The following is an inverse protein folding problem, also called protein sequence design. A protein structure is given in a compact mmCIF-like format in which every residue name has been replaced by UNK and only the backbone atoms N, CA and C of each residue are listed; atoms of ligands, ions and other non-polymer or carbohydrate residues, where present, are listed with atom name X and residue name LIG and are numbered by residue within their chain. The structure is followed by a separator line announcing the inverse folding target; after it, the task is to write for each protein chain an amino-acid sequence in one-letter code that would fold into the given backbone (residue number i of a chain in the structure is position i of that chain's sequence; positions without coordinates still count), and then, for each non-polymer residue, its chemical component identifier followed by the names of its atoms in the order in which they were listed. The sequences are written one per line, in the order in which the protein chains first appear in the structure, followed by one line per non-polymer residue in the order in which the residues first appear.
data_IF_988685453257
#
_entry.id   IF_988685453257
#
_cell.length_a   1.000
_cell.length_b   1.000
_cell.length_c   1.000
_cell.angle_alpha   90.00
_cell.angle_beta   90.00
_cell.angle_gamma   90.00
#
_symmetry.space_group_name_H-M   'P 1'
#
loop_
_entity.id
_entity.type
_entity.pdbx_description
1 polymer ?
#
# COMPACT_ATOMS: atom_id res chain seq x y z
N UNK A 1 22.92 -13.92 -6.23
CA UNK A 1 22.48 -12.97 -5.04
C UNK A 1 21.04 -12.50 -5.84
N UNK A 2 20.05 -12.62 -4.99
CA UNK A 2 19.02 -12.24 -4.88
C UNK A 2 18.61 -10.76 -5.67
N UNK A 3 17.85 -10.62 -6.19
CA UNK A 3 18.05 -9.45 -6.73
C UNK A 3 17.11 -7.80 -5.70
N UNK A 4 16.17 -8.91 -4.95
CA UNK A 4 15.23 -8.53 -3.76
C UNK A 4 16.82 -7.79 -2.57
N UNK A 5 17.64 -8.71 -2.75
CA UNK A 5 18.82 -8.20 -1.77
C UNK A 5 19.53 -7.07 -2.03
N UNK A 6 20.11 -7.28 -3.37
CA UNK A 6 20.59 -6.08 -3.67
C UNK A 6 20.26 -4.81 -4.04
N UNK A 7 18.64 -4.58 -3.98
CA UNK A 7 18.09 -3.32 -3.66
C UNK A 7 18.18 -3.25 -2.31
N UNK A 8 17.67 -3.73 -1.03
CA UNK A 8 18.22 -4.00 0.13
C UNK A 8 19.31 -3.27 0.87
N UNK A 9 20.31 -3.72 -0.11
CA UNK A 9 21.38 -3.20 0.07
C UNK A 9 21.81 -1.59 -0.44
N UNK A 10 20.99 -1.51 -1.65
CA UNK A 10 21.02 -0.12 -2.69
C UNK A 10 20.75 1.37 -1.46
N UNK A 11 19.45 0.47 -0.64
CA UNK A 11 18.71 1.55 -0.16
C UNK A 11 19.30 2.05 1.69
N UNK A 12 20.30 0.85 1.70
CA UNK A 12 21.11 0.65 3.08
C UNK A 12 22.07 1.74 2.44
N UNK A 13 22.72 1.52 1.72
CA UNK A 13 24.15 1.86 1.50
C UNK A 13 24.47 3.70 1.20
N UNK A 14 23.15 3.83 0.00
CA UNK A 14 22.67 4.96 -0.59
C UNK A 14 21.58 5.77 -0.55
N UNK A 15 20.98 5.09 0.56
CA UNK A 15 19.94 6.39 1.19
C UNK A 15 18.54 5.83 0.44
N UNK A 16 18.84 5.49 -1.32
CA UNK A 16 17.33 5.24 -1.85
C UNK A 16 17.60 4.33 -3.17
N UNK A 17 16.97 4.40 -3.79
CA UNK A 17 16.75 3.14 -4.67
C UNK A 17 15.40 3.46 -5.81
N UNK A 18 15.98 3.70 -6.83
CA UNK A 18 14.37 3.80 -8.01
C UNK A 18 14.04 2.29 -8.75
N UNK A 19 12.98 2.34 -8.55
CA UNK A 19 12.48 0.79 -9.19
C UNK A 19 11.29 1.40 -10.07
N UNK A 20 10.78 1.05 -11.10
CA UNK A 20 9.85 0.37 -12.46
C UNK A 20 8.54 -0.22 -11.20
N UNK A 21 7.72 0.44 -11.38
CA UNK A 21 6.40 0.13 -10.66
C UNK A 21 5.65 -0.61 -11.46
N UNK A 22 5.22 -2.21 -11.34
CA UNK A 22 4.16 -2.90 -12.26
C UNK A 22 3.35 -2.93 -11.32
N UNK A 23 1.90 -2.90 -12.29
CA UNK A 23 0.52 -3.20 -11.92
C UNK A 23 -0.56 -2.16 -11.24
N UNK A 24 -1.63 -2.80 -10.92
CA UNK A 24 -2.65 -1.82 -10.87
C UNK A 24 -2.99 -1.82 -8.84
N UNK A 25 -2.33 -2.86 -8.27
CA UNK A 25 -2.96 -2.71 -6.63
C UNK A 25 -3.27 -1.85 -6.20
N UNK A 26 -2.11 -0.53 -6.37
CA UNK A 26 -2.25 0.80 -5.83
C UNK A 26 -2.68 1.79 -6.82
N UNK A 27 -3.21 1.60 -8.11
CA UNK A 27 -4.16 2.44 -8.49
C UNK A 27 -5.35 2.98 -7.62
N UNK A 28 -5.35 4.39 -7.66
CA UNK A 28 -4.65 5.37 -8.97
C UNK A 28 -3.66 6.04 -8.20
N UNK A 29 -3.28 5.79 -6.95
CA UNK A 29 -1.85 6.45 -6.51
C UNK A 29 -0.69 6.41 -7.06
N UNK A 30 -0.63 4.85 -7.63
CA UNK A 30 1.05 4.31 -8.41
C UNK A 30 0.19 4.33 -9.58
N UNK A 31 0.19 4.29 -10.70
CA UNK A 31 0.16 3.93 -12.03
C UNK A 31 0.74 3.10 -12.98
N UNK A 32 0.97 1.97 -13.43
CA UNK A 32 2.28 0.99 -14.00
C UNK A 32 2.96 1.88 -15.17
N UNK A 33 4.25 1.59 -15.39
CA UNK A 33 5.33 2.03 -15.65
C UNK A 33 5.67 3.56 -15.04
N UNK A 34 4.98 3.66 -13.80
CA UNK A 34 5.59 4.90 -13.08
C UNK A 34 7.30 4.30 -12.60
N UNK A 35 8.41 5.43 -12.13
CA UNK A 35 9.27 4.98 -11.59
C UNK A 35 8.66 5.23 -10.03
N UNK A 36 9.13 4.18 -8.83
CA UNK A 36 9.12 4.74 -7.87
C UNK A 36 10.63 4.94 -6.90
N UNK A 37 10.69 6.10 -5.84
CA UNK A 37 12.14 6.21 -5.28
C UNK A 37 11.87 5.21 -3.77
N UNK A 38 12.14 4.35 -3.52
CA UNK A 38 12.08 4.09 -2.18
C UNK A 38 13.14 4.02 -1.40
N UNK A 39 13.27 5.26 -0.47
CA UNK A 39 14.11 6.10 0.94
C UNK A 39 13.92 5.14 1.77
N UNK A 40 15.58 4.84 2.73
CA UNK A 40 15.31 4.40 3.74
C UNK A 40 15.00 5.13 4.85
N UNK A 41 14.56 4.27 5.41
CA UNK A 41 13.24 4.80 6.57
C UNK A 41 13.83 4.31 8.07
N UNK A 42 13.05 5.08 9.03
CA UNK A 42 13.37 4.93 10.06
C UNK A 42 12.05 3.95 10.54
N UNK A 43 11.58 2.59 10.73
CA UNK A 43 10.29 1.82 11.68
C UNK A 43 9.44 3.29 12.13
N UNK A 44 10.11 3.71 12.86
CA UNK A 44 9.42 4.68 14.57
C UNK A 44 8.62 5.84 13.27
N UNK A 45 9.47 6.25 12.17
CA UNK A 45 9.13 7.45 10.86
C UNK A 45 7.84 6.95 10.64
N UNK A 46 7.59 5.68 10.50
CA UNK A 46 6.50 5.36 9.14
C UNK A 46 4.95 5.75 10.16
N UNK A 47 4.58 6.17 9.30
CA UNK A 47 2.88 6.48 10.09
C UNK A 47 1.73 6.12 8.88
N UNK A 48 0.73 5.73 9.56
CA UNK A 48 -0.64 5.31 8.67
C UNK A 48 -0.75 6.37 7.38
N UNK A 49 -1.37 5.76 6.94
CA UNK A 49 -1.42 6.44 5.34
C UNK A 49 0.38 6.18 4.86
N UNK A 50 1.14 6.33 5.12
CA UNK A 50 2.54 5.85 4.19
C UNK A 50 2.15 4.85 3.02
N UNK A 51 3.20 5.00 2.33
CA UNK A 51 3.26 3.65 1.12
C UNK A 51 4.57 3.21 1.57
N UNK A 52 4.56 2.14 2.01
CA UNK A 52 6.05 1.52 2.23
C UNK A 52 5.98 -0.15 1.02
N UNK A 53 7.41 -0.06 0.41
CA UNK A 53 7.91 -1.44 -0.02
C UNK A 53 8.36 -2.08 0.61
N UNK A 54 8.00 -3.09 0.66
CA UNK A 54 8.67 -4.86 1.25
C UNK A 54 8.22 -6.28 0.38
N UNK A 55 9.11 -6.77 1.07
CA UNK A 55 9.38 -8.00 0.40
C UNK A 55 8.31 -9.15 0.48
N UNK A 56 7.59 -9.53 -0.38
CA UNK A 56 6.55 -10.96 -0.27
C UNK A 56 6.78 -11.53 -0.98
N UNK A 57 6.66 -13.09 -0.92
CA UNK A 57 6.75 -14.37 -2.26
C UNK A 57 7.90 -14.16 -3.28
N UNK A 58 9.00 -13.43 -2.56
CA UNK A 58 10.39 -12.96 -3.45
C UNK A 58 9.92 -11.68 -4.17
N UNK A 59 8.91 -11.08 -4.49
CA UNK A 59 8.46 -10.09 -5.07
C UNK A 59 8.79 -8.55 -3.65
N UNK A 60 8.83 -7.58 -4.35
CA UNK A 60 8.65 -6.22 -3.88
C UNK A 60 7.63 -6.10 -4.38
N UNK A 61 6.63 -5.65 -3.09
CA UNK A 61 5.44 -5.34 -3.14
C UNK A 61 5.06 -3.63 -2.98
N UNK A 62 4.33 -2.78 -3.06
CA UNK A 62 4.37 -1.33 -2.52
C UNK A 62 2.55 -1.34 -1.82
N UNK A 63 2.40 -1.29 -0.85
CA UNK A 63 1.16 -0.96 -0.40
C UNK A 63 0.83 0.47 0.72
N UNK A 64 -0.33 0.55 0.72
CA UNK A 64 -0.25 1.66 1.79
C UNK A 64 -0.39 1.22 3.09
N UNK A 65 0.20 2.00 4.32
CA UNK A 65 -0.19 1.30 5.61
C UNK A 65 -1.62 1.71 6.40
N UNK A 66 -2.13 0.93 6.69
CA UNK A 66 -3.49 1.08 7.22
C UNK A 66 -3.88 0.89 9.03
N UNK A 67 -2.84 0.04 9.79
CA UNK A 67 -2.31 0.01 10.65
C UNK A 67 -0.88 -0.14 11.31
N UNK A 68 -0.42 0.38 12.32
CA UNK A 68 0.64 -0.27 13.04
C UNK A 68 0.34 -0.80 14.12
N UNK A 69 1.20 -1.92 14.54
CA UNK A 69 0.99 -2.66 15.53
C UNK A 69 2.33 -2.64 16.17
N UNK A 70 2.40 -2.27 17.36
CA UNK A 70 3.38 -1.99 18.52
C UNK A 70 3.47 -3.38 19.76
N UNK A 71 4.37 -4.21 19.74
CA UNK A 71 4.47 -5.34 20.43
C UNK A 71 5.50 -5.21 21.23
N UNK A 72 5.91 -5.40 21.99
CA UNK A 72 7.29 -5.88 23.04
C UNK A 72 8.62 -5.43 22.37
N UNK A 73 8.19 -4.04 21.88
CA UNK A 73 9.57 -3.27 21.00
C UNK A 73 9.52 -4.10 19.73
N UNK A 74 8.78 -4.71 18.91
CA UNK A 74 8.44 -5.13 17.42
C UNK A 74 7.80 -4.17 16.96
N UNK A 75 7.96 -3.53 15.75
CA UNK A 75 7.13 -2.89 14.50
C UNK A 75 6.83 -3.96 13.95
N UNK A 76 5.25 -3.78 13.27
CA UNK A 76 4.54 -4.75 12.42
C UNK A 76 3.38 -4.20 11.47
N UNK A 77 3.24 -3.81 10.49
CA UNK A 77 2.43 -2.97 9.72
C UNK A 77 1.27 -3.48 8.59
N UNK A 78 0.25 -3.09 9.36
CA UNK A 78 -1.22 -3.88 7.71
C UNK A 78 -0.84 -3.32 7.25
N UNK A 79 -0.53 -3.94 5.43
CA UNK A 79 -0.55 -2.63 4.94
C UNK A 79 -2.22 -3.36 3.57
N UNK A 80 -2.85 -2.22 2.96
CA UNK A 80 -3.32 -2.79 1.49
C UNK A 80 -3.24 -1.98 0.38
N UNK A 81 -3.38 -2.28 -0.53
CA UNK A 81 -3.10 -1.98 -2.37
C UNK A 81 -4.42 -1.26 -2.30
N UNK A 82 -4.34 0.39 -2.70
CA UNK A 82 -5.56 1.22 -2.67
C UNK A 82 -6.61 0.91 -3.79
N UNK A 83 -5.87 0.10 -4.81
CA UNK A 83 -6.78 -0.47 -5.50
C UNK A 83 -7.48 -1.67 -5.17
N UNK A 84 -7.60 -2.57 -4.14
CA UNK A 84 -7.99 -3.75 -3.69
C UNK A 84 -8.65 -3.95 -2.97
N UNK A 85 -10.34 -3.55 -3.16
CA UNK A 85 -11.73 -3.25 -2.16
C UNK A 85 -11.88 -4.80 -1.50
N UNK A 86 -11.24 -5.56 -1.58
CA UNK A 86 -11.55 -7.14 -0.76
C UNK A 86 -10.39 -8.10 -1.11
N UNK A 87 -9.73 -7.68 -0.19
CA UNK A 87 -8.10 -8.63 -0.40
C UNK A 87 -6.81 -7.69 -0.16
N UNK A 88 -5.70 -7.72 -0.68
CA UNK A 88 -4.74 -7.10 -0.80
C UNK A 88 -4.22 -6.59 0.74
N UNK A 89 -4.52 -7.59 1.66
CA UNK A 89 -4.31 -7.40 3.19
C UNK A 89 -3.14 -7.70 3.69
N UNK A 90 -2.02 -7.46 3.60
CA UNK A 90 -0.66 -8.15 4.17
C UNK A 90 -0.12 -7.66 5.67
N UNK A 91 0.30 -8.84 6.30
CA UNK A 91 0.77 -8.31 7.58
C UNK A 91 2.52 -8.03 7.07
N UNK A 92 3.37 -7.20 7.44
CA UNK A 92 4.67 -6.67 7.56
C UNK A 92 5.50 -6.86 8.25
N UNK A 93 6.48 -7.39 8.80
CA UNK A 93 7.11 -7.03 9.87
C UNK A 93 7.86 -6.10 9.63
N UNK A 94 8.90 -5.66 10.06
CA UNK A 94 10.12 -4.56 9.93
C UNK A 94 10.85 -4.90 9.35
N UNK A 95 10.93 -6.04 9.56
CA UNK A 95 12.67 -7.02 8.52
C UNK A 95 12.15 -7.30 7.40
N UNK A 96 10.99 -7.48 6.95
CA UNK A 96 10.46 -8.19 5.62
C UNK A 96 10.86 -6.07 4.89
N UNK A 97 10.42 -4.92 5.63
CA UNK A 97 10.53 -3.23 4.63
C UNK A 97 11.50 -3.55 4.24
N UNK A 98 11.49 -2.72 2.81
CA UNK A 98 12.89 -2.55 2.26
C UNK A 98 12.58 -0.87 2.25
N UNK A 99 11.77 0.18 2.52
CA UNK A 99 11.58 1.65 2.22
C UNK A 99 10.54 2.11 1.86
N UNK A 100 10.21 3.21 2.40
CA UNK A 100 9.31 4.42 2.25
C UNK A 100 9.30 5.18 0.86
N UNK A 101 8.05 4.83 0.07
CA UNK A 101 7.87 5.53 -0.94
C UNK A 101 7.29 7.13 -0.61
N UNK A 102 8.42 8.38 -1.38
CA UNK A 102 7.31 8.95 -1.38
C UNK A 102 7.80 9.96 -2.81
N UNK A 103 8.28 9.61 -3.73
CA UNK A 103 8.04 10.25 -5.18
C UNK A 103 7.86 9.16 -5.96
N UNK A 104 7.03 9.02 -7.11
CA UNK A 104 6.91 8.52 -8.13
C UNK A 104 7.23 9.64 -9.64
N UNK A 105 7.46 9.05 -10.83
CA UNK A 105 7.63 9.45 -11.83
C UNK A 105 7.38 9.32 -12.98
N UNK A 106 6.59 9.58 -14.21
CA UNK A 106 6.55 8.91 -15.17
C UNK A 106 7.34 9.13 -16.33
N UNK A 107 7.12 8.60 -17.30
CA UNK A 107 8.11 8.51 -18.31
C UNK A 107 8.17 9.86 -19.30
N UNK A 108 7.18 10.72 -19.25
CA UNK A 108 7.12 12.39 -19.40
C UNK A 108 7.89 13.07 -18.34
N UNK A 109 9.03 12.51 -17.59
CA UNK A 109 9.53 13.06 -16.73
C UNK A 109 9.12 13.96 -15.33
N UNK A 110 7.47 13.73 -15.56
CA UNK A 110 6.45 14.60 -14.56
C UNK A 110 6.63 13.90 -13.52
N UNK A 111 7.24 14.78 -12.21
CA UNK A 111 7.61 14.24 -11.30
C UNK A 111 6.34 14.44 -10.02
N UNK A 112 6.05 13.09 -9.96
CA UNK A 112 4.61 13.20 -8.56
C UNK A 112 5.03 12.86 -7.81
N UNK A 113 4.85 13.93 -6.71
CA UNK A 113 5.54 13.84 -5.61
C UNK A 113 3.68 12.98 -4.79
N UNK A 114 3.98 11.84 -3.97
CA UNK A 114 3.16 11.19 -3.23
C UNK A 114 2.39 12.24 -2.35
N UNK A 115 3.45 12.38 -1.37
CA UNK A 115 3.14 13.08 -0.16
C UNK A 115 1.72 14.49 -0.63
N UNK A 116 2.28 15.06 -2.10
CA UNK A 116 1.49 16.12 -2.60
C UNK A 116 -0.11 15.36 -2.97
N UNK A 117 -0.19 15.35 -3.39
CA UNK A 117 -1.50 14.33 -3.38
C UNK A 117 -2.58 14.64 -2.33
N UNK A 118 -4.06 15.06 -2.74
CA UNK A 118 -5.10 15.54 -1.52
C UNK A 118 -4.55 14.69 -0.04
N UNK A 119 -4.42 15.17 0.94
CA UNK A 119 -4.36 15.00 2.18
C UNK A 119 -5.91 13.59 2.33
N UNK A 120 -6.56 14.55 2.21
CA UNK A 120 -8.23 14.03 2.39
C UNK A 120 -8.37 12.22 1.58
N UNK A 121 -7.98 12.40 0.17
CA UNK A 121 -7.44 11.58 -0.63
C UNK A 121 -7.20 10.08 0.05
N UNK A 122 -5.84 10.33 0.67
CA UNK A 122 -5.19 9.80 1.55
C UNK A 122 -5.96 9.18 2.64
N UNK A 123 -6.28 10.03 3.21
CA UNK A 123 -7.01 9.58 4.92
C UNK A 123 -8.43 8.60 4.25
N UNK A 124 -9.11 8.68 2.91
CA UNK A 124 -10.53 8.10 2.80
C UNK A 124 -9.85 6.66 2.37
N UNK A 125 -9.10 6.16 1.92
CA UNK A 125 -8.12 4.78 1.27
C UNK A 125 -7.89 4.44 2.74
N UNK A 126 -7.16 4.78 3.27
CA UNK A 126 -6.91 4.33 4.67
C UNK A 126 -8.45 4.00 5.80
N UNK A 127 -9.33 4.95 5.31
CA UNK A 127 -10.94 5.21 5.92
C UNK A 127 -11.31 3.51 5.73
N UNK A 128 -11.48 3.61 4.06
CA UNK A 128 -11.89 2.10 3.54
C UNK A 128 -11.58 1.06 3.85
N UNK A 129 -9.84 0.99 4.09
CA UNK A 129 -9.39 0.00 4.34
C UNK A 129 -9.72 -0.62 5.78
N UNK A 130 -9.83 0.16 6.69
CA UNK A 130 -10.01 -0.20 8.18
C UNK A 130 -11.87 -0.83 8.21
N UNK A 131 -12.67 0.39 7.52
CA UNK A 131 -13.96 -0.02 7.83
C UNK A 131 -14.21 -1.80 6.94
N UNK A 132 -13.29 -2.03 5.92
CA UNK A 132 -12.84 -3.30 5.11
C UNK A 132 -12.33 -4.21 6.67
N UNK A 133 -11.21 -4.15 7.37
CA UNK A 133 -10.73 -4.76 8.26
C UNK A 133 -11.96 -5.38 9.77
N UNK A 134 -12.86 -4.01 9.99
CA UNK A 134 -13.37 -4.12 10.77
C UNK A 134 -14.94 -5.27 10.38
N UNK A 135 -14.89 -4.81 8.51
CA UNK A 135 -16.53 -5.75 8.31
C UNK A 135 -15.87 -6.99 7.99
N UNK A 136 -14.78 -7.46 7.70
CA UNK A 136 -14.41 -8.53 7.43
C UNK A 136 -14.33 -9.16 8.76
N UNK A 137 -13.23 -9.16 10.07
CA UNK A 137 -13.99 -8.89 10.84
C UNK A 137 -15.22 -9.60 11.88
N UNK A 138 -15.93 -8.53 11.48
CA UNK A 138 -17.15 -8.82 11.71
C UNK A 138 -18.21 -9.57 11.11
N UNK A 139 -18.10 -9.98 9.47
CA UNK A 139 -19.35 -10.74 8.51
C UNK A 139 -18.81 -11.94 8.95
N UNK A 140 -17.21 -12.36 9.50
CA UNK A 140 -17.55 -13.38 9.57
C UNK A 140 -18.17 -14.68 10.27
N UNK A 141 -18.34 -13.33 11.45
CA UNK A 141 -19.23 -13.98 12.59
C UNK A 141 -20.51 -13.66 12.37
N UNK A 142 -21.50 -13.29 12.08
CA UNK A 142 -21.97 -12.32 12.05
C UNK A 142 -23.43 -12.57 10.59
N UNK A 143 -22.08 -12.25 9.44
CA UNK A 143 -23.21 -12.34 7.93
C UNK A 143 -23.42 -13.72 6.93
N UNK A 144 -24.95 -13.66 6.78
CA UNK A 144 -25.28 -14.80 5.79
C UNK A 144 -24.49 -14.61 4.57
N UNK A 145 -24.20 -15.96 3.51
CA UNK A 145 -23.58 -15.54 2.32
C UNK A 145 -24.24 -14.75 1.52
N UNK A 146 -25.40 -14.84 1.53
CA UNK A 146 -26.38 -13.77 0.52
C UNK A 146 -25.93 -12.44 0.61
N UNK A 147 -26.20 -11.95 1.86
CA UNK A 147 -25.90 -10.76 2.44
C UNK A 147 -24.14 -10.20 1.90
N UNK A 148 -23.47 -11.09 1.87
CA UNK A 148 -22.12 -10.68 1.32
C UNK A 148 -21.64 -10.11 0.42
N UNK A 149 -22.52 -10.96 -1.00
CA UNK A 149 -22.49 -11.12 -2.09
C UNK A 149 -23.17 -9.73 -2.69
N UNK A 150 -24.15 -9.46 -1.70
CA UNK A 150 -24.66 -8.19 -2.24
C UNK A 150 -23.71 -6.26 -1.81
N UNK A 151 -23.39 -6.98 -0.62
CA UNK A 151 -22.30 -6.23 -0.06
C UNK A 151 -20.53 -5.92 -0.72
N UNK A 152 -20.42 -6.64 -1.37
CA UNK A 152 -19.09 -7.51 -2.35
C UNK A 152 -19.90 -6.74 -3.57
N UNK A 153 -20.77 -6.62 -3.97
CA UNK A 153 -21.20 -5.89 -5.07
C UNK A 153 -21.09 -4.42 -5.16
N UNK A 154 -22.00 -4.05 -4.40
CA UNK A 154 -21.72 -2.05 -4.31
C UNK A 154 -20.39 -1.52 -3.82
N UNK A 155 -19.54 -2.13 -2.62
CA UNK A 155 -17.94 -2.05 -2.33
C UNK A 155 -17.45 -1.84 -4.12
N UNK A 156 -17.69 -2.60 -4.41
CA UNK A 156 -16.75 -2.93 -5.56
C UNK A 156 -17.34 -1.81 -6.50
N UNK A 157 -18.48 -1.35 -6.71
CA UNK A 157 -19.21 -0.41 -7.70
C UNK A 157 -18.54 0.75 -7.07
N UNK A 158 -18.61 1.30 -5.82
CA UNK A 158 -18.12 2.56 -5.44
C UNK A 158 -16.76 2.60 -5.33
N UNK A 159 -16.08 1.36 -5.62
CA UNK A 159 -14.19 1.96 -5.83
C UNK A 159 -14.47 1.66 -7.52
N UNK A 160 -15.18 1.36 -7.84
CA UNK A 160 -14.92 1.78 -9.92
C UNK A 160 -15.22 2.62 -10.12
N UNK A 161 -16.42 3.41 -9.26
CA UNK A 161 -16.63 4.95 -9.75
C UNK A 161 -15.72 6.00 -8.97
N UNK A 162 -14.47 5.52 -7.79
CA UNK A 162 -13.61 6.32 -6.93
C UNK A 162 -12.32 6.18 -8.20
N UNK A 163 -12.23 4.97 -8.81
CA UNK A 163 -11.23 5.39 -9.86
C UNK A 163 -11.52 6.55 -11.04
N UNK A 164 -12.74 6.37 -11.63
CA UNK A 164 -12.94 7.26 -12.71
C UNK A 164 -13.10 8.70 -12.56
N UNK A 165 -12.97 8.92 -10.95
CA UNK A 165 -13.18 10.69 -10.86
C UNK A 165 -11.58 10.64 -10.49
N UNK A 166 -10.87 9.54 -10.51
CA UNK A 166 -8.99 10.48 -10.12
C UNK A 166 -8.41 9.98 -11.42
N UNK A 167 -8.75 9.55 -12.69
CA UNK A 167 -8.06 9.04 -14.05
C UNK A 167 -8.33 10.94 -14.45
#
# INVERSE_FOLDING_TARGET
MDSVELIKQAVATKGKANLSFSGKSMHPTLKDAMVVTISRFLPESIRVSDIIAYQQNNQIVAHRVIKIIKNNGEISFITKGDNQPFGGVSFVGQKDCLGKIKNAFTSSFCEKNILNENLLYRMSYVLIGRLYLFYRGFIRRYLPEFLRIIIRGFVGNVYFCLQKLSA
#
